data_IF_635819973945
#
_entry.id   IF_635819973945
#
_cell.length_a   1.000
_cell.length_b   1.000
_cell.length_c   1.000
_cell.angle_alpha   90.00
_cell.angle_beta   90.00
_cell.angle_gamma   90.00
#
_symmetry.space_group_name_H-M   'P 1'
#
loop_
_entity.id
_entity.type
_entity.pdbx_description
1 polymer ?
#
# COMPACT_ATOMS: atom_id res chain seq x y z
N UNK A 1 -7.16 -1.86 -13.86
CA UNK A 1 -6.51 -2.01 -12.89
C UNK A 1 -5.07 -2.86 -13.54
N UNK A 2 -3.83 -3.07 -13.20
CA UNK A 2 -2.69 -3.26 -14.30
C UNK A 2 -3.20 -5.06 -13.61
N UNK A 3 -3.02 -6.13 -14.74
CA UNK A 3 -2.88 -7.59 -13.90
C UNK A 3 -1.66 -8.24 -14.41
N UNK A 4 -1.11 -8.86 -13.58
CA UNK A 4 0.20 -9.37 -13.89
C UNK A 4 0.13 -11.44 -14.07
N UNK A 5 1.27 -11.92 -14.70
CA UNK A 5 1.30 -13.12 -14.80
C UNK A 5 2.24 -13.70 -14.70
N UNK A 6 2.81 -14.14 -13.26
CA UNK A 6 3.81 -15.00 -12.91
C UNK A 6 4.60 -15.66 -14.66
N UNK A 7 5.92 -15.40 -13.85
CA UNK A 7 6.49 -16.09 -14.93
C UNK A 7 6.82 -17.45 -15.44
N UNK A 8 6.74 -18.16 -13.74
CA UNK A 8 6.77 -19.64 -13.71
C UNK A 8 5.61 -20.38 -14.53
N UNK A 9 4.31 -19.64 -14.34
CA UNK A 9 2.80 -20.13 -13.89
C UNK A 9 1.77 -19.30 -14.98
N UNK A 10 1.58 -19.36 -16.10
CA UNK A 10 0.74 -18.71 -16.94
C UNK A 10 -0.96 -18.56 -16.64
N UNK A 11 -0.84 -19.54 -15.67
CA UNK A 11 -2.58 -19.77 -14.93
C UNK A 11 -2.50 -19.00 -14.12
N UNK A 12 -1.49 -18.13 -13.14
CA UNK A 12 -1.45 -17.60 -11.82
C UNK A 12 -1.45 -16.05 -12.68
N UNK A 13 -2.31 -15.44 -11.97
CA UNK A 13 -2.78 -13.93 -12.29
C UNK A 13 -2.80 -13.13 -10.79
N UNK A 14 -2.17 -12.49 -10.73
CA UNK A 14 -2.35 -11.00 -9.22
C UNK A 14 -2.93 -9.93 -10.17
N UNK A 15 -3.48 -8.75 -9.77
CA UNK A 15 -4.30 -7.64 -10.04
C UNK A 15 -3.75 -7.00 -8.80
N UNK A 16 -3.06 -5.88 -9.61
CA UNK A 16 -2.78 -4.78 -8.56
C UNK A 16 -3.85 -3.99 -8.57
N UNK A 17 -4.61 -3.79 -6.98
CA UNK A 17 -6.67 -2.61 -7.59
C UNK A 17 -6.73 -2.93 -5.87
N UNK A 18 -7.56 -2.70 -5.76
CA UNK A 18 -8.41 -2.62 -4.88
C UNK A 18 -8.06 -3.52 -3.84
N UNK A 19 -7.86 -4.98 -3.97
CA UNK A 19 -6.90 -5.83 -3.07
C UNK A 19 -5.91 -5.80 -2.63
N UNK A 20 -5.39 -5.21 -3.54
CA UNK A 20 -3.67 -4.52 -3.30
C UNK A 20 -3.95 -3.41 -2.05
N UNK A 21 -4.58 -1.92 -2.48
CA UNK A 21 -4.78 -1.51 -1.36
C UNK A 21 -5.75 -2.05 -0.62
N UNK A 22 -6.37 -2.53 0.14
CA UNK A 22 -7.19 -3.38 1.54
C UNK A 22 -6.04 -3.99 2.17
N UNK A 23 -5.24 -5.16 1.37
CA UNK A 23 -4.40 -5.63 1.82
C UNK A 23 -2.97 -4.60 2.43
N UNK A 24 -2.55 -3.51 1.76
CA UNK A 24 -1.71 -2.74 2.02
C UNK A 24 -1.96 -1.72 3.57
N UNK A 25 -3.50 -1.43 3.48
CA UNK A 25 -4.10 -1.30 4.94
C UNK A 25 -4.48 -2.30 5.62
N UNK A 26 -4.16 -3.33 5.31
CA UNK A 26 -4.33 -3.55 6.96
C UNK A 26 -3.01 -4.75 7.17
N UNK A 27 -2.65 -4.42 6.49
CA UNK A 27 -1.08 -5.46 6.77
C UNK A 27 0.16 -4.84 6.65
N UNK A 28 0.10 -3.33 5.94
CA UNK A 28 0.91 -2.33 5.70
C UNK A 28 2.31 -2.85 5.15
N UNK A 29 3.48 -3.25 5.67
CA UNK A 29 4.97 -3.13 5.18
C UNK A 29 4.94 -4.75 4.82
N UNK A 30 4.18 -5.14 6.24
CA UNK A 30 4.58 -6.87 6.42
C UNK A 30 3.95 -7.16 4.68
N UNK A 31 3.14 -6.75 4.29
CA UNK A 31 2.41 -7.40 2.96
C UNK A 31 3.24 -6.75 1.61
N UNK A 32 3.98 -6.09 1.77
CA UNK A 32 4.59 -5.20 0.75
C UNK A 32 6.29 -5.90 0.72
N UNK A 33 6.13 -6.18 1.84
CA UNK A 33 7.38 -7.70 2.13
C UNK A 33 7.21 -8.41 1.69
N UNK A 34 5.91 -9.23 1.92
CA UNK A 34 5.70 -10.54 1.09
C UNK A 34 6.29 -10.37 -0.40
N UNK A 35 5.47 -9.48 -0.90
CA UNK A 35 5.53 -9.09 -2.51
C UNK A 35 7.14 -8.73 -2.61
N UNK A 36 8.12 -8.60 -1.77
CA UNK A 36 9.05 -8.01 -1.89
C UNK A 36 9.98 -6.66 -2.52
N UNK A 37 8.63 -6.24 -2.58
CA UNK A 37 8.88 -4.88 -2.74
C UNK A 37 9.35 -3.81 -1.25
N UNK A 38 10.83 -3.96 -1.27
CA UNK A 38 11.27 -3.67 -0.23
C UNK A 38 11.35 -1.73 0.32
N UNK A 39 11.46 -1.43 -0.80
CA UNK A 39 11.53 0.12 -0.80
C UNK A 39 10.32 0.43 -0.85
N UNK A 40 9.08 -0.11 -1.05
CA UNK A 40 7.62 0.06 -0.56
C UNK A 40 7.24 0.13 0.86
N UNK A 41 7.52 -0.80 1.47
CA UNK A 41 7.77 -1.47 3.17
C UNK A 41 8.38 -0.56 3.39
N UNK A 42 10.08 -0.54 2.97
CA UNK A 42 10.60 1.18 3.88
C UNK A 42 10.21 2.32 3.74
N UNK A 43 9.36 2.89 2.79
CA UNK A 43 8.93 3.61 2.17
C UNK A 43 7.57 4.01 3.61
N UNK A 44 6.63 2.91 3.29
CA UNK A 44 5.72 2.72 4.65
C UNK A 44 6.19 2.80 5.77
N UNK A 45 7.58 2.42 6.78
CA UNK A 45 7.91 2.62 7.84
C UNK A 45 8.07 3.84 7.97
N UNK A 46 9.09 4.59 7.18
CA UNK A 46 10.12 5.57 7.63
C UNK A 46 9.34 6.78 7.15
N UNK A 47 8.25 6.80 6.49
CA UNK A 47 7.63 7.91 6.02
C UNK A 47 6.02 7.96 6.05
N UNK A 48 5.78 6.70 5.50
CA UNK A 48 3.76 6.06 5.70
C UNK A 48 3.29 6.32 7.03
N UNK A 49 4.36 5.66 8.31
CA UNK A 49 3.45 6.02 9.29
C UNK A 49 3.81 7.28 10.15
N UNK A 50 4.96 8.01 10.21
CA UNK A 50 5.32 9.35 10.94
C UNK A 50 3.42 10.00 9.83
N UNK A 51 3.44 9.81 8.58
CA UNK A 51 2.86 10.82 7.99
C UNK A 51 1.25 10.47 8.24
N UNK A 52 0.83 9.13 8.30
CA UNK A 52 -0.59 9.25 8.77
C UNK A 52 -0.83 9.41 10.41
N UNK A 53 0.32 9.39 11.02
CA UNK A 53 0.26 9.36 12.31
C UNK A 53 0.03 11.15 12.83
N UNK A 54 1.18 11.99 12.25
CA UNK A 54 0.67 12.95 12.55
C UNK A 54 -0.17 13.76 11.71
N UNK A 55 -0.64 13.71 11.00
CA UNK A 55 -1.70 14.01 10.37
C UNK A 55 -3.16 13.45 11.21
N UNK A 56 -3.37 12.38 11.52
CA UNK A 56 -4.13 11.87 12.80
C UNK A 56 -4.04 12.50 13.68
N UNK A 57 -3.16 13.27 14.31
CA UNK A 57 -2.79 13.82 15.94
C UNK A 57 -3.27 15.10 15.49
N UNK A 58 -3.21 15.86 13.74
CA UNK A 58 -3.38 17.55 13.90
C UNK A 58 -5.14 17.35 14.10
N UNK A 59 -5.57 16.08 13.00
CA UNK A 59 -7.09 16.21 13.15
C UNK A 59 -7.64 16.26 14.72
N UNK A 60 -6.73 15.25 15.36
CA UNK A 60 -7.43 14.68 17.40
C UNK A 60 -7.41 16.24 17.55
N UNK A 61 -6.17 17.31 17.50
CA UNK A 61 -6.28 18.54 18.23
C UNK A 61 -7.25 19.36 18.27
N UNK A 62 -7.93 19.10 17.12
CA UNK A 62 -9.57 19.67 17.28
C UNK A 62 -10.90 18.99 18.41
N UNK A 63 -10.28 18.02 19.14
CA UNK A 63 -10.92 17.70 20.03
C UNK A 63 -11.87 16.44 19.26
N UNK A 64 -12.43 16.55 18.21
CA UNK A 64 -13.16 15.73 17.34
C UNK A 64 -12.79 14.10 17.18
N UNK A 65 -13.13 13.34 17.81
CA UNK A 65 -13.10 11.88 17.24
C UNK A 65 -13.31 11.34 16.03
N UNK A 66 -14.39 12.04 15.41
CA UNK A 66 -15.11 11.42 14.37
C UNK A 66 -13.62 12.18 13.12
N UNK A 67 -13.20 13.42 13.49
CA UNK A 67 -11.96 14.15 12.80
C UNK A 67 -11.04 12.89 12.93
N UNK A 68 -10.77 12.45 13.84
CA UNK A 68 -9.45 12.05 13.99
C UNK A 68 -9.55 10.44 13.25
N UNK A 69 -10.95 9.85 13.77
CA UNK A 69 -10.80 8.55 12.72
C UNK A 69 -10.98 8.59 11.18
N UNK A 70 -11.67 10.04 10.95
CA UNK A 70 -11.81 9.98 9.36
C UNK A 70 -10.21 10.19 8.51
N UNK A 71 -9.40 11.07 9.37
CA UNK A 71 -7.73 11.84 8.92
C UNK A 71 -7.54 9.76 9.08
N UNK A 72 -7.36 9.27 10.35
CA UNK A 72 -6.47 8.09 9.46
C UNK A 72 -6.99 7.19 9.13
N UNK A 73 -7.92 7.17 8.88
CA UNK A 73 -8.38 6.25 7.75
C UNK A 73 -8.34 6.70 6.02
N UNK A 74 -8.54 8.01 5.99
CA UNK A 74 -7.74 8.72 4.82
C UNK A 74 -6.66 8.41 4.65
N UNK A 75 -5.58 8.51 5.53
CA UNK A 75 -4.19 8.83 5.10
C UNK A 75 -3.83 7.47 5.12
N UNK A 76 -4.25 6.27 5.43
CA UNK A 76 -3.62 4.91 5.05
C UNK A 76 -4.20 4.38 3.83
N UNK A 77 -5.39 5.31 3.36
CA UNK A 77 -6.24 4.95 2.14
C UNK A 77 -5.21 5.78 0.73
N UNK A 78 -4.96 6.99 1.02
CA UNK A 78 -3.95 7.63 0.24
C UNK A 78 -2.83 6.79 0.11
N UNK A 79 -2.24 6.66 1.39
CA UNK A 79 -0.83 6.18 1.31
C UNK A 79 -0.83 4.73 0.15
N UNK A 80 -1.67 3.79 0.95
CA UNK A 80 -1.95 2.18 0.06
C UNK A 80 -1.97 2.49 -1.27
N UNK A 81 -2.70 3.72 -2.07
CA UNK A 81 -2.80 3.97 -3.23
C UNK A 81 -1.42 4.59 -3.78
N UNK A 82 -0.70 5.45 -3.29
CA UNK A 82 0.89 5.77 -3.13
C UNK A 82 1.31 4.95 -3.52
N UNK A 83 1.27 3.31 -2.84
CA UNK A 83 2.48 2.21 -2.94
C UNK A 83 1.83 1.65 -4.04
N UNK A 84 0.98 1.61 -4.85
CA UNK A 84 0.66 1.02 -6.53
C UNK A 84 1.49 0.96 -7.18
N UNK A 85 2.12 2.00 -7.98
CA UNK A 85 3.11 2.39 -8.69
C UNK A 85 4.47 1.30 -8.11
N UNK A 86 4.65 1.15 -7.22
CA UNK A 86 6.05 0.99 -6.40
C UNK A 86 5.77 -0.63 -6.32
N UNK A 87 4.52 -0.98 -5.99
CA UNK A 87 4.50 -2.65 -6.00
C UNK A 87 3.51 -3.18 -7.49
N UNK A 88 3.52 -2.40 -8.18
CA UNK A 88 3.56 -2.75 -9.88
C UNK A 88 4.96 -2.70 -10.27
N UNK A 89 5.88 -1.85 -9.92
CA UNK A 89 7.60 -2.33 -9.98
C UNK A 89 8.34 -3.36 -9.75
N UNK A 90 7.59 -4.01 -8.86
CA UNK A 90 7.73 -5.13 -7.83
C UNK A 90 7.85 -6.19 -8.28
N UNK A 91 7.01 -6.20 -9.36
CA UNK A 91 6.06 -7.36 -10.18
C UNK A 91 7.11 -7.36 -10.88
N UNK A 92 7.18 -6.64 -11.91
CA UNK A 92 8.18 -6.39 -13.00
C UNK A 92 9.36 -6.58 -13.06
N UNK A 93 10.19 -6.08 -11.64
CA UNK A 93 11.50 -6.41 -11.24
C UNK A 93 11.57 -8.13 -10.96
N UNK A 94 10.52 -8.93 -10.74
CA UNK A 94 10.12 -10.16 -10.71
C UNK A 94 10.16 -10.89 -11.57
N UNK A 95 9.73 -10.45 -12.87
CA UNK A 95 10.09 -10.85 -14.07
C UNK A 95 9.08 -11.20 -15.04
N UNK A 96 7.39 -10.74 -13.93
CA UNK A 96 5.79 -11.13 -14.21
C UNK A 96 5.99 -9.56 -15.18
N UNK A 97 5.11 -10.53 -16.41
CA UNK A 97 4.21 -10.00 -17.27
C UNK A 97 3.13 -9.06 -16.89
N UNK A 98 2.95 -7.72 -17.48
CA UNK A 98 1.90 -6.82 -17.59
C UNK A 98 0.56 -7.37 -19.00
N UNK A 99 -0.49 -7.63 -18.82
CA UNK A 99 -2.39 -8.39 -18.97
C UNK A 99 -2.57 -7.01 -19.43
#
# INVERSE_FOLDING_TARGET
MPTFVHPLNEGYRESTGASTVALTMLFGPFYLLYLRAWFAAFLSVVVGAPAVITVTMIAGSSGSFGAMVAAYFSGILGWSIAMLPLVEKSYLRRGWKAV
#
